data_IF_874622515254
#
_entry.id   IF_874622515254
#
_cell.length_a   1.000
_cell.length_b   1.000
_cell.length_c   1.000
_cell.angle_alpha   90.00
_cell.angle_beta   90.00
_cell.angle_gamma   90.00
#
_symmetry.space_group_name_H-M   'P 1'
#
loop_
_entity.id
_entity.type
_entity.pdbx_description
1 polymer ?
#
# COMPACT_ATOMS: atom_id res chain seq x y z
N UNK A 1 -11.09 3.77 -2.31
CA UNK A 1 -11.31 1.93 -1.65
C UNK A 1 -11.55 1.10 -2.16
N UNK A 2 -13.42 1.67 -2.19
CA UNK A 2 -14.60 0.69 -2.94
C UNK A 2 -13.81 0.24 -4.55
N UNK A 3 -13.30 0.80 -4.83
CA UNK A 3 -12.76 0.35 -6.35
C UNK A 3 -12.08 0.15 -6.65
N UNK A 4 -10.72 0.01 -5.79
CA UNK A 4 -9.28 -1.12 -5.71
C UNK A 4 -9.89 -2.19 -4.94
N UNK A 5 -10.73 -2.20 -3.87
CA UNK A 5 -11.43 -3.72 -3.39
C UNK A 5 -12.07 -4.13 -4.39
N UNK A 6 -12.97 -3.79 -5.64
CA UNK A 6 -13.08 -4.71 -6.19
C UNK A 6 -12.10 -4.83 -8.00
N UNK A 7 -11.05 -4.00 -7.62
CA UNK A 7 -10.35 -4.49 -9.06
C UNK A 7 -9.26 -5.41 -8.51
N UNK A 8 -8.77 -5.69 -6.93
CA UNK A 8 -8.33 -7.19 -6.40
C UNK A 8 -8.47 -8.42 -6.04
N UNK A 9 -10.48 -7.97 -5.97
CA UNK A 9 -11.25 -9.20 -5.83
C UNK A 9 -11.60 -9.97 -7.29
N UNK A 10 -11.34 -8.93 -8.27
CA UNK A 10 -11.86 -9.36 -9.82
C UNK A 10 -10.58 -9.94 -10.47
N UNK A 11 -9.25 -9.23 -10.36
CA UNK A 11 -8.17 -9.85 -10.93
C UNK A 11 -7.44 -11.25 -10.40
N UNK A 12 -7.59 -11.42 -8.43
CA UNK A 12 -7.41 -12.54 -8.10
C UNK A 12 -8.24 -13.95 -7.61
N UNK A 13 -9.64 -13.57 -8.11
CA UNK A 13 -10.94 -14.20 -7.99
C UNK A 13 -10.75 -14.23 -6.43
N UNK A 14 -10.09 -14.06 -5.13
CA UNK A 14 -10.62 -13.83 -3.85
C UNK A 14 -11.12 -12.83 -3.49
N UNK A 15 -11.45 -12.98 -1.88
CA UNK A 15 -12.37 -12.12 -1.42
C UNK A 15 -11.38 -11.15 -0.61
N UNK A 16 -11.85 -10.09 -0.42
CA UNK A 16 -10.99 -9.17 0.46
C UNK A 16 -11.53 -8.84 1.79
N UNK A 17 -10.77 -10.06 3.21
CA UNK A 17 -11.36 -10.42 4.05
C UNK A 17 -10.75 -9.46 5.47
N UNK A 18 -9.80 -9.31 5.57
CA UNK A 18 -9.20 -8.34 6.59
C UNK A 18 -8.45 -7.16 6.13
N UNK A 19 -8.78 -6.00 6.86
CA UNK A 19 -8.34 -4.33 6.88
C UNK A 19 -7.46 -4.13 8.28
N UNK A 20 -6.04 -4.27 8.05
CA UNK A 20 -5.85 -3.65 9.10
C UNK A 20 -4.71 -2.03 9.17
N UNK A 21 -5.71 -1.20 9.73
CA UNK A 21 -5.84 0.26 9.68
C UNK A 21 -4.68 0.79 11.04
N UNK A 22 -4.50 1.95 10.79
CA UNK A 22 -3.78 3.43 11.78
C UNK A 22 -5.22 3.69 12.40
N UNK A 23 -5.56 3.87 13.71
CA UNK A 23 -6.53 5.29 14.16
C UNK A 23 -6.61 6.40 13.53
N UNK A 24 -6.58 6.61 12.48
CA UNK A 24 -6.65 7.71 11.84
C UNK A 24 -8.16 8.06 11.92
N UNK A 25 -8.48 9.57 11.87
CA UNK A 25 -9.50 10.03 11.39
C UNK A 25 -10.88 9.03 10.53
N UNK A 26 -9.68 9.37 9.48
CA UNK A 26 -10.37 8.97 8.09
C UNK A 26 -10.72 7.80 7.67
N UNK A 27 -10.31 6.61 8.79
CA UNK A 27 -11.13 4.96 8.85
C UNK A 27 -11.62 4.54 10.06
N UNK A 28 -11.85 5.72 11.19
CA UNK A 28 -13.36 5.50 11.84
C UNK A 28 -14.11 6.44 11.30
N UNK A 29 -14.47 6.97 10.45
CA UNK A 29 -16.06 7.40 10.06
C UNK A 29 -17.32 6.18 9.65
N UNK A 30 -18.24 6.28 10.04
CA UNK A 30 -19.11 5.90 10.25
C UNK A 30 -19.66 5.02 8.47
N UNK A 31 -19.11 6.12 7.49
CA UNK A 31 -19.71 5.58 6.61
C UNK A 31 -18.38 4.32 5.94
N UNK A 32 -17.47 4.38 6.28
CA UNK A 32 -16.12 3.55 6.20
C UNK A 32 -16.72 2.12 6.96
N UNK A 33 -17.39 2.32 8.37
CA UNK A 33 -17.39 1.04 9.15
C UNK A 33 -19.02 0.51 8.40
N UNK A 34 -19.82 1.13 8.35
CA UNK A 34 -20.87 0.77 7.55
C UNK A 34 -20.37 -0.21 6.09
N UNK A 35 -19.38 0.43 5.29
CA UNK A 35 -18.91 -0.12 4.06
C UNK A 35 -18.19 -1.43 4.49
N UNK A 36 -17.45 -1.86 5.37
CA UNK A 36 -16.61 -2.63 5.44
C UNK A 36 -17.64 -4.08 6.39
N UNK A 37 -18.77 -3.84 7.17
CA UNK A 37 -19.56 -4.19 7.60
C UNK A 37 -20.73 -5.58 6.41
N UNK A 38 -21.17 -4.12 5.70
CA UNK A 38 -21.67 -4.39 4.51
C UNK A 38 -21.00 -5.63 3.46
N UNK A 39 -19.57 -5.39 3.40
CA UNK A 39 -18.91 -6.14 2.70
C UNK A 39 -18.25 -7.23 3.78
N UNK A 40 -18.57 -7.49 4.75
CA UNK A 40 -18.15 -8.46 5.78
C UNK A 40 -16.18 -8.63 5.78
N UNK A 41 -15.61 -7.18 5.68
CA UNK A 41 -14.66 -6.75 6.30
C UNK A 41 -13.88 -6.74 7.55
N UNK A 42 -13.46 -7.54 8.10
CA UNK A 42 -13.14 -7.64 9.57
C UNK A 42 -11.69 -6.37 9.53
N UNK A 43 -11.89 -5.27 10.62
CA UNK A 43 -11.07 -4.14 10.55
C UNK A 43 -10.51 -4.33 11.81
N UNK A 44 -9.39 -4.44 11.74
CA UNK A 44 -8.04 -4.70 12.81
C UNK A 44 -7.29 -3.33 13.18
N UNK A 45 -8.24 -2.40 13.83
CA UNK A 45 -7.26 -1.10 14.50
C UNK A 45 -5.82 -1.23 14.94
N UNK A 46 -4.83 -0.72 14.62
CA UNK A 46 -4.00 -0.82 14.82
C UNK A 46 -4.33 0.01 16.63
N UNK A 47 -3.30 0.04 17.56
CA UNK A 47 -3.35 1.13 18.57
C UNK A 47 -2.03 2.17 18.44
N UNK A 48 -2.84 3.34 18.41
CA UNK A 48 -1.80 4.54 18.22
C UNK A 48 0.09 4.61 18.36
N UNK A 49 -0.10 4.02 19.65
CA UNK A 49 0.95 3.64 20.21
C UNK A 49 1.95 2.45 19.82
N UNK A 50 1.37 1.39 18.51
CA UNK A 50 2.24 0.40 18.70
C UNK A 50 2.66 0.27 17.48
N UNK A 51 3.23 1.21 16.90
CA UNK A 51 4.02 1.21 15.88
C UNK A 51 3.93 -0.29 14.72
N UNK A 52 4.45 -1.78 15.54
CA UNK A 52 4.70 -3.13 15.34
C UNK A 52 3.36 -3.31 14.22
N UNK A 53 2.48 -2.91 14.73
CA UNK A 53 1.24 -3.51 14.22
C UNK A 53 1.19 -2.82 12.22
N UNK A 54 1.48 -1.77 12.18
CA UNK A 54 1.61 -1.41 10.83
C UNK A 54 3.22 -1.11 9.90
N UNK A 55 3.87 -1.63 10.83
CA UNK A 55 5.27 -1.25 10.21
C UNK A 55 6.02 -1.83 8.76
N UNK A 56 4.76 -3.15 8.51
CA UNK A 56 5.23 -3.07 6.70
C UNK A 56 4.70 -2.15 5.71
N UNK A 57 3.06 -1.54 6.30
CA UNK A 57 2.89 -0.39 5.09
C UNK A 57 3.37 0.71 5.64
N UNK A 58 4.19 1.30 6.73
CA UNK A 58 4.73 2.21 6.70
C UNK A 58 5.79 2.42 6.40
N UNK A 59 6.95 1.44 6.27
CA UNK A 59 8.30 0.95 5.79
C UNK A 59 8.10 1.06 4.73
N UNK A 60 7.21 0.43 3.48
CA UNK A 60 6.95 0.04 2.06
C UNK A 60 7.03 1.66 1.40
N UNK A 61 5.54 2.63 2.55
CA UNK A 61 5.67 4.13 2.08
C UNK A 61 6.79 4.77 1.95
N UNK A 62 7.52 4.61 3.02
CA UNK A 62 8.92 5.33 3.27
C UNK A 62 9.92 5.15 2.64
N UNK A 63 10.12 3.80 1.80
CA UNK A 63 11.01 3.15 0.79
C UNK A 63 10.61 4.02 -0.31
N UNK A 64 9.21 3.87 -1.34
CA UNK A 64 8.59 4.64 -2.11
C UNK A 64 8.93 6.06 -2.17
N UNK A 65 8.84 7.05 -1.02
CA UNK A 65 9.35 8.17 -1.00
C UNK A 65 10.90 8.63 -1.18
N UNK A 66 11.14 7.73 -0.28
CA UNK A 66 12.86 8.23 -0.42
C UNK A 66 13.43 7.77 -1.72
N UNK A 67 13.40 6.37 -2.44
CA UNK A 67 13.32 6.31 -3.97
C UNK A 67 12.69 7.08 -4.79
N UNK A 68 11.75 7.90 -4.63
CA UNK A 68 11.10 9.01 -5.78
C UNK A 68 11.86 10.28 -5.43
N UNK A 69 12.08 10.62 -4.90
CA UNK A 69 13.19 11.61 -3.91
C UNK A 69 14.53 11.79 -4.26
N UNK A 70 15.42 10.41 -4.15
CA UNK A 70 16.25 10.35 -4.70
C UNK A 70 16.47 10.13 -6.20
N UNK A 71 15.42 9.79 -7.01
CA UNK A 71 15.01 9.23 -8.62
C UNK A 71 15.34 11.05 -9.05
N UNK A 72 14.15 11.80 -8.40
CA UNK A 72 13.97 13.24 -8.37
C UNK A 72 15.49 13.96 -8.79
N UNK A 73 16.29 13.81 -7.36
CA UNK A 73 17.31 14.63 -6.49
C UNK A 73 18.46 13.93 -7.70
N UNK A 74 18.94 12.77 -8.46
CA UNK A 74 19.88 12.25 -8.99
C UNK A 74 19.69 12.95 -10.22
N UNK A 75 18.67 13.01 -11.23
CA UNK A 75 18.37 13.31 -12.06
C UNK A 75 17.82 15.28 -12.41
N UNK A 76 17.97 16.14 -11.33
CA UNK A 76 18.14 17.55 -11.11
C UNK A 76 16.62 17.92 -11.95
N UNK A 77 15.60 17.27 -11.56
CA UNK A 77 14.11 17.00 -11.78
C UNK A 77 13.35 18.08 -11.25
N UNK A 78 12.25 18.71 -11.42
CA UNK A 78 11.60 19.60 -10.25
C UNK A 78 10.76 18.68 -9.53
N UNK A 79 10.63 19.35 -8.41
CA UNK A 79 9.93 18.61 -7.24
C UNK A 79 8.45 18.48 -7.96
N UNK A 80 7.57 18.72 -9.10
CA UNK A 80 6.53 19.33 -9.51
C UNK A 80 6.29 17.35 -10.18
N UNK A 81 7.08 17.02 -10.79
CA UNK A 81 6.87 15.65 -11.10
C UNK A 81 7.07 14.47 -10.21
N UNK A 82 6.78 15.29 -8.45
CA UNK A 82 6.78 14.07 -7.53
C UNK A 82 5.75 12.82 -7.50
N UNK A 83 4.66 13.39 -8.04
CA UNK A 83 3.45 12.33 -8.70
C UNK A 83 4.16 11.15 -9.35
N UNK A 84 4.56 11.66 -10.90
CA UNK A 84 5.06 10.49 -11.26
C UNK A 84 6.68 9.47 -10.99
N UNK A 85 7.19 10.91 -9.83
CA UNK A 85 8.67 10.12 -9.53
C UNK A 85 7.81 8.84 -8.88
N UNK A 86 6.55 8.98 -7.30
CA UNK A 86 6.06 7.91 -7.35
C UNK A 86 5.50 7.00 -7.89
N UNK A 87 4.57 7.07 -8.54
CA UNK A 87 4.56 6.19 -9.62
C UNK A 87 4.95 4.91 -10.39
N UNK A 88 6.54 5.65 -10.91
CA UNK A 88 7.51 4.83 -11.63
C UNK A 88 7.99 4.31 -10.04
N UNK A 89 8.42 4.79 -8.76
CA UNK A 89 8.97 3.67 -8.15
C UNK A 89 8.03 3.02 -7.80
N UNK A 90 7.18 3.00 -7.35
CA UNK A 90 5.98 2.03 -7.50
C UNK A 90 5.60 0.90 -7.99
N UNK A 91 6.33 1.61 -9.61
CA UNK A 91 6.00 -0.12 -10.74
C UNK A 91 7.52 -0.61 -10.33
N UNK A 92 8.69 0.35 -10.49
CA UNK A 92 10.00 -0.35 -10.07
C UNK A 92 10.20 -1.28 -8.67
N UNK A 93 9.46 -1.11 -7.49
CA UNK A 93 9.50 -1.97 -6.70
C UNK A 93 8.31 -3.54 -7.09
N UNK A 94 7.53 -2.97 -7.66
CA UNK A 94 6.42 -3.94 -7.88
C UNK A 94 7.01 -5.25 -8.94
N UNK A 95 7.91 -4.72 -9.47
CA UNK A 95 8.98 -5.78 -11.00
C UNK A 95 10.19 -6.54 -10.69
N UNK A 96 10.90 -5.35 -10.00
CA UNK A 96 12.28 -5.70 -9.67
C UNK A 96 11.93 -7.09 -8.34
N UNK A 97 13.24 -7.86 -8.19
CA UNK A 97 13.16 -8.89 -8.01
C UNK A 97 14.23 -8.44 -6.22
N UNK A 98 13.51 -8.79 -5.00
CA UNK A 98 14.12 -8.86 -3.78
C UNK A 98 15.01 -10.08 -3.41
N UNK A 99 16.15 -10.16 -3.06
CA UNK A 99 17.06 -10.82 -2.13
C UNK A 99 16.39 -12.10 -1.29
N UNK A 100 15.47 -10.95 -0.36
CA UNK A 100 14.73 -11.86 0.37
C UNK A 100 13.64 -12.52 -0.20
N UNK A 101 13.46 -12.77 -1.25
CA UNK A 101 12.34 -13.34 -1.89
C UNK A 101 12.41 -14.59 -2.62
N UNK A 102 13.92 -15.47 -3.01
CA UNK A 102 14.27 -16.15 -3.81
C UNK A 102 14.39 -15.76 -4.84
N UNK A 103 14.53 -14.34 -4.88
CA UNK A 103 14.99 -13.80 -6.34
C UNK A 103 13.59 -13.47 -7.29
N UNK A 104 12.15 -13.99 -6.36
CA UNK A 104 11.09 -13.47 -7.64
C UNK A 104 10.35 -12.06 -7.39
N UNK A 105 9.68 -11.75 -7.94
CA UNK A 105 9.27 -10.17 -7.78
C UNK A 105 8.08 -10.15 -7.29
N UNK A 106 7.58 -9.18 -6.30
CA UNK A 106 6.53 -9.04 -5.93
C UNK A 106 5.26 -9.27 -6.38
N UNK A 107 5.29 -8.80 -7.54
CA UNK A 107 4.47 -9.32 -8.72
C UNK A 107 3.93 -11.03 -9.14
N UNK A 108 5.29 -11.46 -9.05
CA UNK A 108 5.42 -13.16 -9.81
C UNK A 108 4.83 -14.05 -7.71
N UNK A 109 4.68 -12.68 -6.72
CA UNK A 109 4.10 -13.50 -5.78
C UNK A 109 2.84 -12.96 -5.09
N UNK A 110 2.36 -12.40 -6.24
CA UNK A 110 0.69 -11.74 -6.11
C UNK A 110 -0.38 -12.81 -6.93
N UNK A 111 0.19 -12.93 -7.91
CA UNK A 111 -0.40 -14.23 -9.25
C UNK A 111 0.68 -15.11 -8.60
#
# INVERSE_FOLDING_TARGET
FCKFKNQVENETCEKFLVLRLDKKYQFLSKEFQEFCYKHRIARQLTQALIPQQNIVAKRCNIIIFKKARSMLFKRNLPSSLWLKAISITNYLITIFPTNTNNVKTPIELYY
#
